data_IF_962871684610
#
_entry.id   IF_962871684610
#
_cell.length_a   1.000
_cell.length_b   1.000
_cell.length_c   1.000
_cell.angle_alpha   90.00
_cell.angle_beta   90.00
_cell.angle_gamma   90.00
#
_symmetry.space_group_name_H-M   'P 1'
#
loop_
_entity.id
_entity.type
_entity.pdbx_description
1 polymer ?
#
# COMPACT_ATOMS: atom_id res chain seq x y z
N UNK A 1 2.88 -3.67 -18.26
CA UNK A 1 2.96 -3.23 -16.73
C UNK A 1 1.74 -2.34 -16.84
N UNK A 2 0.59 -2.13 -15.85
CA UNK A 2 -0.11 -1.21 -16.40
C UNK A 2 0.11 0.07 -15.19
N UNK A 3 1.27 0.55 -14.28
CA UNK A 3 1.66 1.36 -13.67
C UNK A 3 3.18 1.60 -14.03
N UNK A 4 3.51 2.60 -13.98
CA UNK A 4 4.77 3.22 -14.16
C UNK A 4 5.77 2.50 -13.09
N UNK A 5 6.90 1.95 -13.32
CA UNK A 5 7.84 1.14 -12.20
C UNK A 5 8.67 2.66 -11.73
N UNK A 6 8.89 2.81 -10.53
CA UNK A 6 9.67 3.52 -9.65
C UNK A 6 11.60 2.94 -9.69
N UNK A 7 12.15 3.94 -9.39
CA UNK A 7 13.41 2.42 -8.48
C UNK A 7 13.58 3.41 -7.19
N UNK A 8 14.30 2.51 -6.40
CA UNK A 8 14.51 2.59 -4.74
C UNK A 8 15.34 4.19 -5.15
N UNK A 9 15.88 4.49 -5.90
CA UNK A 9 17.14 6.20 -5.91
C UNK A 9 15.38 7.13 -6.06
N UNK A 10 14.47 7.15 -7.07
CA UNK A 10 13.84 8.25 -6.99
C UNK A 10 12.92 8.04 -5.70
N UNK A 11 12.61 7.12 -5.29
CA UNK A 11 11.55 7.39 -4.36
C UNK A 11 12.32 7.47 -3.14
N UNK A 12 14.04 7.57 -3.17
CA UNK A 12 14.32 7.94 -1.42
C UNK A 12 14.34 9.62 -2.03
N UNK A 13 14.77 9.64 -2.95
CA UNK A 13 15.17 11.20 -3.19
C UNK A 13 13.76 12.01 -3.52
N UNK A 14 13.00 11.92 -3.71
CA UNK A 14 11.62 12.42 -3.21
C UNK A 14 10.95 12.83 -1.75
N UNK A 15 11.23 11.69 -0.89
CA UNK A 15 11.40 11.60 0.36
C UNK A 15 12.43 12.44 1.29
N UNK A 16 13.54 12.53 0.75
CA UNK A 16 14.58 13.38 1.46
C UNK A 16 14.36 15.00 1.20
N UNK A 17 13.64 15.14 -0.11
CA UNK A 17 13.41 16.29 -0.57
C UNK A 17 12.17 16.84 0.05
N UNK A 18 11.45 16.20 0.61
CA UNK A 18 10.34 16.67 1.39
C UNK A 18 10.84 16.45 2.95
N UNK A 19 11.86 15.82 3.22
CA UNK A 19 12.08 16.12 4.50
C UNK A 19 12.79 17.32 4.95
N UNK A 20 14.04 18.07 3.65
CA UNK A 20 14.58 18.73 4.02
C UNK A 20 13.88 20.01 3.73
N UNK A 21 12.40 20.04 3.18
CA UNK A 21 11.70 20.98 2.83
C UNK A 21 10.62 21.22 4.27
N UNK A 22 10.93 20.24 5.40
CA UNK A 22 9.70 20.26 6.02
C UNK A 22 8.26 19.99 5.72
N UNK A 23 8.15 18.97 4.77
CA UNK A 23 6.93 18.37 4.74
C UNK A 23 6.89 17.48 5.31
N UNK A 24 6.10 16.86 5.67
CA UNK A 24 6.04 15.58 6.72
C UNK A 24 5.43 14.62 5.09
N UNK A 25 6.12 13.05 5.67
CA UNK A 25 5.66 12.01 4.76
C UNK A 25 4.40 11.38 4.89
N UNK A 26 3.95 11.35 4.03
CA UNK A 26 2.39 10.41 4.03
C UNK A 26 2.39 9.08 3.79
N UNK A 27 1.85 8.31 5.03
CA UNK A 27 1.72 6.85 4.37
C UNK A 27 0.50 6.59 4.86
N UNK A 28 -0.45 5.64 4.14
CA UNK A 28 -1.63 5.61 4.01
C UNK A 28 -1.68 4.25 3.56
N UNK A 29 -3.00 3.42 4.31
CA UNK A 29 -3.38 2.10 3.62
C UNK A 29 -4.79 2.34 3.02
N UNK A 30 -4.32 1.45 1.34
CA UNK A 30 -5.09 1.00 0.41
C UNK A 30 -5.77 -0.22 0.95
N UNK A 31 -7.36 -0.54 0.44
CA UNK A 31 -7.66 -1.87 1.23
C UNK A 31 -8.40 -2.27 -0.42
N UNK A 32 -9.13 -1.55 -1.13
CA UNK A 32 -9.06 -1.46 -3.10
C UNK A 32 -8.46 -0.04 -3.57
N UNK A 33 -8.61 -1.06 -5.28
CA UNK A 33 -8.19 0.40 -6.16
C UNK A 33 -8.90 1.79 -6.36
N UNK A 34 -10.25 1.99 -5.38
CA UNK A 34 -10.51 3.06 -5.37
C UNK A 34 -9.65 3.96 -4.31
N UNK A 35 -9.83 3.00 -3.01
CA UNK A 35 -8.90 3.92 -2.45
C UNK A 35 -7.89 4.58 -2.28
N UNK A 36 -7.20 3.63 -3.17
CA UNK A 36 -5.32 3.68 -3.65
C UNK A 36 -5.40 4.68 -4.97
N UNK A 37 -6.75 5.32 -5.81
CA UNK A 37 -6.22 6.35 -6.24
C UNK A 37 -6.70 7.32 -5.90
N UNK A 38 -7.75 7.20 -4.97
CA UNK A 38 -7.90 8.46 -4.15
C UNK A 38 -7.04 8.90 -3.02
N UNK A 39 -6.31 8.15 -2.48
CA UNK A 39 -4.87 8.35 -1.61
C UNK A 39 -3.73 8.62 -2.79
N UNK A 40 -3.25 8.16 -3.98
CA UNK A 40 -2.49 9.06 -4.59
C UNK A 40 -2.94 10.80 -5.28
N UNK A 41 -3.82 10.77 -5.70
CA UNK A 41 -4.82 12.06 -5.71
C UNK A 41 -4.72 12.91 -4.73
N UNK A 42 -4.87 12.67 -3.52
CA UNK A 42 -4.77 13.08 -1.94
C UNK A 42 -2.83 13.90 -1.87
N UNK A 43 -2.09 12.73 -3.10
CA UNK A 43 -0.84 13.35 -2.07
C UNK A 43 -0.14 12.36 -1.40
N UNK A 44 -0.46 11.27 -1.08
CA UNK A 44 -0.07 10.52 -0.11
C UNK A 44 1.55 9.72 -0.93
N UNK A 45 2.59 10.06 0.06
CA UNK A 45 3.78 9.41 -0.66
C UNK A 45 4.20 7.36 -0.90
N UNK A 46 3.83 6.71 0.52
CA UNK A 46 3.41 5.65 0.53
C UNK A 46 1.92 4.80 0.61
N UNK A 47 1.57 4.06 -0.08
CA UNK A 47 0.73 2.94 0.23
C UNK A 47 0.76 1.76 0.59
N UNK A 48 0.69 1.63 1.76
CA UNK A 48 0.47 0.57 2.25
C UNK A 48 -0.68 -0.57 1.86
N UNK A 49 -0.20 -2.14 1.75
CA UNK A 49 -0.75 -3.18 1.61
C UNK A 49 -0.66 -3.85 2.58
N UNK A 50 -1.66 -4.79 3.32
CA UNK A 50 -1.38 -5.71 4.37
C UNK A 50 -3.35 -6.45 4.29
N UNK A 51 -2.84 -7.45 4.86
CA UNK A 51 -4.49 -8.06 5.00
C UNK A 51 -5.50 -7.33 6.19
N UNK A 52 -4.73 -6.82 6.81
CA UNK A 52 -5.94 -6.17 7.67
C UNK A 52 -6.49 -5.24 7.09
N UNK A 53 -5.78 -4.67 6.10
CA UNK A 53 -6.46 -3.29 5.09
C UNK A 53 -7.74 -3.84 4.81
N UNK A 54 -7.75 -4.93 3.76
CA UNK A 54 -9.10 -5.67 3.10
C UNK A 54 -9.57 -5.85 3.96
N UNK A 55 -9.50 -6.81 5.11
CA UNK A 55 -10.14 -7.13 6.15
C UNK A 55 -11.41 -5.93 6.77
N UNK A 56 -10.67 -4.70 7.28
CA UNK A 56 -11.23 -3.62 7.69
C UNK A 56 -12.38 -3.10 6.67
N UNK A 57 -11.62 -3.45 4.96
CA UNK A 57 -12.83 -2.63 3.94
C UNK A 57 -13.97 -3.46 3.95
N UNK A 58 -14.01 -5.08 4.71
CA UNK A 58 -14.90 -5.90 4.61
C UNK A 58 -15.91 -6.07 5.94
N UNK A 59 -15.51 -5.00 6.78
CA UNK A 59 -16.34 -4.55 8.30
C UNK A 59 -15.50 -5.62 9.10
N UNK A 60 -14.37 -5.82 9.08
CA UNK A 60 -13.85 -6.66 10.44
C UNK A 60 -13.23 -5.76 11.18
N UNK A 61 -12.58 -6.59 12.10
CA UNK A 61 -11.96 -5.72 13.13
C UNK A 61 -10.22 -5.78 12.37
N UNK A 62 -9.58 -4.78 12.80
CA UNK A 62 -7.76 -4.86 12.56
C UNK A 62 -7.67 -6.32 13.05
N UNK A 63 -7.87 -6.49 14.05
CA UNK A 63 -7.02 -8.01 14.85
C UNK A 63 -7.49 -9.32 14.18
N UNK A 64 -8.29 -9.59 13.21
CA UNK A 64 -8.87 -10.50 12.55
C UNK A 64 -7.54 -10.53 11.88
N UNK A 65 -6.64 -9.55 10.92
CA UNK A 65 -5.17 -10.03 10.26
C UNK A 65 -4.48 -10.90 11.43
N UNK A 66 -4.83 -11.32 12.24
CA UNK A 66 -3.51 -12.11 13.28
C UNK A 66 -4.51 -13.82 13.52
N UNK A 67 -5.89 -13.79 13.10
CA UNK A 67 -6.42 -14.97 13.02
C UNK A 67 -6.43 -15.90 11.78
N UNK A 68 -6.51 -17.28 12.19
CA UNK A 68 -6.08 -18.14 11.17
C UNK A 68 -7.22 -18.74 10.30
N UNK A 69 -7.48 -17.66 9.46
CA UNK A 69 -8.79 -17.01 9.31
C UNK A 69 -8.67 -17.05 7.50
N UNK A 70 -7.16 -16.69 7.00
CA UNK A 70 -6.88 -16.78 5.74
C UNK A 70 -5.42 -16.34 5.66
N UNK A 71 -4.54 -16.90 4.17
CA UNK A 71 -3.64 -16.54 3.89
C UNK A 71 -3.50 -15.04 3.94
N UNK A 72 -2.68 -14.73 4.69
CA UNK A 72 -2.15 -13.28 5.04
C UNK A 72 -1.32 -12.29 3.78
N UNK A 73 0.05 -13.39 3.16
CA UNK A 73 0.65 -13.26 2.18
C UNK A 73 0.41 -13.14 0.67
N UNK A 74 -0.28 -14.30 0.61
CA UNK A 74 -1.34 -14.65 -0.72
C UNK A 74 -2.23 -13.49 -0.64
N UNK A 75 -3.54 -13.22 0.33
CA UNK A 75 -4.28 -12.02 0.16
C UNK A 75 -3.33 -10.52 -0.43
N UNK A 76 -2.71 -10.13 0.45
CA UNK A 76 -2.07 -9.17 0.09
C UNK A 76 -1.22 -8.91 -1.08
N UNK A 77 -0.56 -9.52 -1.87
CA UNK A 77 0.36 -9.99 -2.88
C UNK A 77 -1.00 -10.02 -3.93
N UNK A 78 -1.85 -10.80 -3.92
CA UNK A 78 -2.88 -11.06 -5.33
C UNK A 78 -4.07 -9.26 -4.99
N UNK A 79 -4.37 -8.82 -3.79
CA UNK A 79 -4.94 -7.62 -4.21
C UNK A 79 -3.96 -6.59 -4.40
N UNK A 80 -2.68 -6.25 -3.97
CA UNK A 80 -2.36 -5.35 -4.77
C UNK A 80 -1.75 -5.49 -5.78
N UNK A 81 -1.32 -6.79 -6.24
CA UNK A 81 -1.50 -7.12 -7.95
C UNK A 81 -2.81 -6.26 -8.70
N UNK A 82 -3.82 -7.07 -8.38
CA UNK A 82 -5.12 -7.31 -9.12
C UNK A 82 -5.78 -5.68 -8.86
N UNK A 83 -6.02 -5.18 -7.58
CA UNK A 83 -6.71 -4.02 -7.16
C UNK A 83 -6.21 -2.73 -7.40
N UNK A 84 -4.83 -2.81 -6.50
CA UNK A 84 -3.95 -1.45 -6.68
C UNK A 84 -2.97 -0.95 -7.52
N UNK A 85 -2.21 -1.76 -7.93
CA UNK A 85 -1.32 -1.39 -8.94
C UNK A 85 -1.94 -0.58 -10.04
N UNK A 86 -3.09 -1.55 -10.47
CA UNK A 86 -4.17 -0.78 -12.32
C UNK A 86 -4.90 0.34 -11.96
N UNK A 87 -4.91 0.45 -10.49
CA UNK A 87 -6.06 1.94 -10.21
C UNK A 87 -4.73 3.17 -9.97
N UNK A 88 -3.57 3.16 -10.17
CA UNK A 88 -2.61 4.27 -9.51
C UNK A 88 -1.42 4.91 -10.83
N UNK A 89 -1.58 6.09 -11.01
CA UNK A 89 -0.70 6.56 -11.75
C UNK A 89 0.73 6.13 -11.85
N UNK A 90 1.16 6.29 -10.40
CA UNK A 90 3.20 5.44 -10.08
C UNK A 90 3.36 6.96 -9.21
N UNK A 91 2.40 7.89 -9.22
CA UNK A 91 3.61 8.98 -7.85
C UNK A 91 3.38 8.68 -6.61
N UNK A 92 2.39 7.83 -5.94
CA UNK A 92 2.87 6.84 -4.60
C UNK A 92 3.63 5.80 -4.95
N UNK A 93 4.44 5.31 -3.89
CA UNK A 93 4.79 4.17 -4.19
C UNK A 93 4.13 3.28 -2.98
N UNK A 94 4.39 1.47 -3.54
CA UNK A 94 3.30 0.54 -3.21
C UNK A 94 4.26 -0.26 -1.97
N UNK A 95 4.00 -0.33 -0.87
CA UNK A 95 4.44 -1.40 0.06
C UNK A 95 3.68 -2.49 0.73
N UNK A 96 4.18 -3.62 0.20
CA UNK A 96 3.27 -4.60 0.85
C UNK A 96 3.80 -4.95 1.77
N UNK A 97 3.00 -5.13 2.90
CA UNK A 97 3.27 -5.80 3.95
C UNK A 97 3.06 -7.04 4.55
N UNK A 98 4.26 -7.43 4.77
CA UNK A 98 3.86 -9.67 4.32
C UNK A 98 4.22 -9.92 5.98
N UNK A 99 3.32 -11.27 6.01
CA UNK A 99 3.30 -12.19 7.30
C UNK A 99 5.07 -12.80 7.37
N UNK A 100 5.82 -12.11 7.95
CA UNK A 100 7.00 -13.04 8.26
C UNK A 100 7.17 -14.46 9.00
N UNK A 101 5.88 -14.97 9.38
CA UNK A 101 6.06 -15.76 10.14
C UNK A 101 5.24 -16.80 9.33
N UNK A 102 5.22 -16.75 8.15
CA UNK A 102 4.40 -17.69 7.40
C UNK A 102 5.30 -19.05 7.06
N UNK A 103 4.90 -19.79 7.26
CA UNK A 103 6.23 -21.44 7.28
C UNK A 103 6.27 -21.86 5.92
#
# INVERSE_FOLDING_TARGET
MIVRRTSRAEILDKLRDKVERRVPVFIASAASGLVAQLLEDAGVDCINTFSGARLRANGMGTMSMLWPILDSNRQTLDYTREDILPAIKGNSFVCACINANDP
#
